data_IF_030597984975
#
_entry.id   IF_030597984975
#
_cell.length_a   1.000
_cell.length_b   1.000
_cell.length_c   1.000
_cell.angle_alpha   90.00
_cell.angle_beta   90.00
_cell.angle_gamma   90.00
#
_symmetry.space_group_name_H-M   'P 1'
#
loop_
_entity.id
_entity.type
_entity.pdbx_description
1 polymer ?
#
# COMPACT_ATOMS: atom_id res chain seq x y z
N UNK A 1 20.73 21.62 0.82
CA UNK A 1 19.66 20.43 0.63
C UNK A 1 17.86 21.35 0.53
N UNK A 2 17.54 21.05 -0.17
CA UNK A 2 15.73 21.55 -0.56
C UNK A 2 14.91 20.66 0.31
N UNK A 3 13.95 21.53 1.32
CA UNK A 3 13.28 20.85 2.13
C UNK A 3 12.29 20.29 1.53
N UNK A 4 11.63 19.13 1.87
CA UNK A 4 10.67 18.05 1.94
C UNK A 4 9.26 18.66 1.38
N UNK A 5 9.15 20.10 1.84
CA UNK A 5 8.07 20.86 1.97
C UNK A 5 8.21 21.64 0.75
N UNK A 6 9.39 22.16 0.24
CA UNK A 6 9.75 22.53 -1.10
C UNK A 6 9.28 21.93 -1.72
N UNK A 7 9.83 20.82 -1.96
CA UNK A 7 9.69 19.82 -3.05
C UNK A 7 8.16 19.43 -3.75
N UNK A 8 7.40 19.33 -2.38
CA UNK A 8 5.94 19.27 -2.60
C UNK A 8 5.23 20.68 -2.67
N UNK A 9 5.59 21.48 -2.29
CA UNK A 9 5.12 23.04 -2.36
C UNK A 9 4.81 23.61 -3.71
N UNK A 10 5.91 23.15 -4.39
CA UNK A 10 5.79 23.90 -6.09
C UNK A 10 5.12 23.88 -7.04
N UNK A 11 3.84 24.15 -6.92
CA UNK A 11 2.60 24.18 -7.48
C UNK A 11 2.71 24.98 -8.74
N UNK A 12 4.74 25.50 -9.27
CA UNK A 12 4.79 26.61 -10.31
C UNK A 12 4.87 25.73 -11.45
N UNK A 13 5.15 24.41 -12.05
CA UNK A 13 5.46 24.25 -12.65
C UNK A 13 3.53 23.51 -13.49
N UNK A 14 2.97 24.36 -14.06
CA UNK A 14 2.11 24.08 -15.05
C UNK A 14 1.90 22.75 -15.70
N UNK A 15 3.38 23.04 -16.37
CA UNK A 15 3.57 21.63 -17.13
C UNK A 15 3.77 19.99 -16.67
N UNK A 16 4.35 20.31 -15.79
CA UNK A 16 4.01 19.16 -14.51
C UNK A 16 2.77 18.84 -13.75
N UNK A 17 2.34 19.97 -13.66
CA UNK A 17 0.98 19.65 -13.07
C UNK A 17 -0.15 18.93 -13.86
N UNK A 18 -0.43 19.23 -14.92
CA UNK A 18 -0.99 19.34 -16.18
C UNK A 18 -0.39 17.77 -16.74
N UNK A 19 0.49 17.30 -16.69
CA UNK A 19 1.27 15.93 -17.18
C UNK A 19 0.49 15.01 -15.97
N UNK A 20 0.96 15.05 -14.65
CA UNK A 20 0.87 14.65 -13.72
C UNK A 20 -0.99 14.27 -13.42
N UNK A 21 -1.63 15.73 -13.47
CA UNK A 21 -3.40 15.19 -13.36
C UNK A 21 -3.55 14.26 -14.55
N UNK A 22 -3.35 14.31 -15.85
CA UNK A 22 -3.58 13.42 -17.01
C UNK A 22 -2.99 12.18 -16.91
N UNK A 23 -1.74 11.81 -16.18
CA UNK A 23 -1.25 10.95 -15.57
C UNK A 23 -2.25 9.79 -14.87
N UNK A 24 -2.75 10.50 -14.04
CA UNK A 24 -3.75 10.13 -12.76
C UNK A 24 -4.40 9.92 -13.62
N UNK A 25 -5.32 10.30 -14.07
CA UNK A 25 -6.86 10.24 -15.08
C UNK A 25 -7.04 9.09 -15.56
N UNK A 26 -5.80 9.18 -16.54
CA UNK A 26 -5.63 7.89 -17.56
C UNK A 26 -5.21 6.25 -16.65
N UNK A 27 -4.35 6.25 -15.78
CA UNK A 27 -4.02 5.60 -15.11
C UNK A 27 -5.40 4.86 -14.46
N UNK A 28 -6.36 5.81 -13.83
CA UNK A 28 -7.43 5.55 -13.11
C UNK A 28 -8.71 4.84 -14.02
N UNK A 29 -8.43 5.45 -15.14
CA UNK A 29 -9.71 5.18 -16.69
C UNK A 29 -8.75 3.21 -16.75
N UNK A 30 -7.71 3.10 -16.83
CA UNK A 30 -6.92 2.40 -17.27
C UNK A 30 -7.49 1.19 -16.36
N UNK A 31 -7.33 1.34 -14.84
CA UNK A 31 -7.62 0.38 -13.81
C UNK A 31 -8.72 0.12 -14.03
N UNK A 32 -9.71 0.88 -13.97
CA UNK A 32 -11.06 0.61 -14.20
C UNK A 32 -11.64 0.02 -15.13
N UNK A 33 -11.23 0.18 -16.24
CA UNK A 33 -11.62 -0.96 -17.64
C UNK A 33 -11.03 -2.44 -16.77
N UNK A 34 -9.65 -2.23 -16.55
CA UNK A 34 -8.92 -3.42 -16.13
C UNK A 34 -9.90 -4.38 -14.84
N UNK A 35 -10.21 -3.38 -14.22
CA UNK A 35 -11.11 -4.28 -12.87
C UNK A 35 -12.74 -4.77 -13.79
N UNK A 36 -13.22 -4.28 -14.85
CA UNK A 36 -14.48 -4.39 -15.35
C UNK A 36 -14.29 -5.48 -16.33
N UNK A 37 -12.99 -6.06 -16.40
CA UNK A 37 -13.17 -7.34 -17.26
C UNK A 37 -12.81 -8.20 -16.96
N UNK A 38 -13.32 -9.69 -17.12
CA UNK A 38 -13.09 -10.97 -16.67
C UNK A 38 -11.21 -10.99 -17.02
N UNK A 39 -10.86 -11.51 -16.11
CA UNK A 39 -9.36 -11.74 -15.98
C UNK A 39 -9.49 -13.45 -15.88
N UNK A 40 -8.44 -13.95 -16.90
CA UNK A 40 -9.26 -15.23 -17.08
C UNK A 40 -7.49 -15.90 -16.28
N UNK A 41 -7.85 -16.83 -15.67
CA UNK A 41 -6.73 -17.57 -14.54
C UNK A 41 -5.29 -17.35 -14.95
N UNK A 42 -5.30 -17.42 -16.13
CA UNK A 42 -3.77 -17.15 -16.61
C UNK A 42 -3.13 -16.00 -16.40
N UNK A 43 -4.33 -15.09 -16.41
CA UNK A 43 -3.48 -13.50 -15.78
C UNK A 43 -3.27 -13.01 -14.53
N UNK A 44 -3.41 -14.55 -13.36
CA UNK A 44 -3.35 -13.68 -12.14
C UNK A 44 -2.34 -12.86 -11.36
N UNK A 45 -1.06 -13.70 -12.65
CA UNK A 45 0.40 -12.56 -12.00
C UNK A 45 0.31 -11.51 -12.36
N UNK A 46 -0.62 -10.69 -13.39
CA UNK A 46 -0.25 -9.39 -13.36
C UNK A 46 -0.70 -8.51 -12.22
N UNK A 47 -1.79 -8.73 -11.63
CA UNK A 47 -2.06 -8.00 -10.58
C UNK A 47 -0.27 -7.74 -9.72
N UNK A 48 0.13 -8.68 -9.51
CA UNK A 48 2.03 -8.91 -8.65
C UNK A 48 2.54 -7.99 -9.08
N UNK A 49 2.61 -8.22 -10.74
CA UNK A 49 3.51 -7.16 -11.35
C UNK A 49 3.69 -5.51 -11.14
N UNK A 50 1.84 -5.48 -11.42
CA UNK A 50 1.68 -3.96 -11.20
C UNK A 50 2.16 -3.31 -10.11
N UNK A 51 1.56 -4.30 -8.79
CA UNK A 51 2.03 -3.84 -7.58
C UNK A 51 3.93 -3.44 -7.56
N UNK A 52 4.41 -4.27 -8.68
CA UNK A 52 5.55 -3.83 -8.30
C UNK A 52 6.58 -2.66 -8.62
N UNK A 53 5.69 -2.51 -10.31
CA UNK A 53 5.73 -1.43 -11.00
C UNK A 53 5.47 -0.44 -10.42
N UNK A 54 4.72 -0.08 -9.39
CA UNK A 54 3.89 0.76 -8.90
C UNK A 54 4.81 1.44 -7.60
N UNK A 55 6.12 0.41 -6.82
CA UNK A 55 6.83 0.30 -6.19
C UNK A 55 7.93 0.97 -6.36
N UNK A 56 8.38 1.23 -7.96
CA UNK A 56 9.30 1.28 -8.47
C UNK A 56 9.71 2.63 -8.07
N UNK A 57 8.68 3.54 -8.59
CA UNK A 57 9.18 5.29 -8.29
C UNK A 57 9.36 5.52 -6.84
N UNK A 58 8.69 5.02 -5.95
CA UNK A 58 8.86 4.82 -4.38
C UNK A 58 10.11 4.41 -4.09
N UNK A 59 10.53 3.40 -4.52
CA UNK A 59 11.79 3.05 -4.10
C UNK A 59 13.22 3.67 -4.43
N UNK A 60 12.84 4.58 -6.04
CA UNK A 60 14.13 5.24 -6.61
C UNK A 60 13.95 6.40 -5.52
N UNK A 61 13.05 7.23 -5.16
CA UNK A 61 12.77 7.83 -4.55
C UNK A 61 13.63 8.32 -3.00
N UNK A 62 13.08 6.77 -2.23
CA UNK A 62 13.18 6.71 -1.44
C UNK A 62 15.87 7.09 -1.04
N UNK A 63 15.73 6.05 -2.48
CA UNK A 63 17.12 5.49 -1.99
C UNK A 63 18.02 6.91 -2.61
N UNK A 64 17.24 7.73 -3.65
CA UNK A 64 17.83 8.95 -4.09
C UNK A 64 17.82 9.90 -2.60
N UNK A 65 16.81 9.74 -1.69
CA UNK A 65 16.54 10.91 -0.92
C UNK A 65 17.96 10.29 0.49
N UNK A 66 17.95 8.99 0.88
CA UNK A 66 18.30 8.39 1.84
C UNK A 66 19.64 8.48 1.84
N UNK A 67 20.49 7.83 0.40
CA UNK A 67 21.29 7.16 0.02
C UNK A 67 21.14 5.84 -0.16
N UNK A 68 21.96 5.11 -0.90
CA UNK A 68 21.75 3.57 -1.01
C UNK A 68 21.56 2.46 0.12
N UNK A 69 22.71 2.85 0.93
CA UNK A 69 22.92 2.38 2.46
C UNK A 69 21.22 1.92 3.12
N UNK A 70 20.80 3.24 3.58
CA UNK A 70 19.94 3.41 4.29
C UNK A 70 18.42 2.98 3.28
N UNK A 71 18.05 3.86 2.24
CA UNK A 71 17.32 3.49 1.32
C UNK A 71 16.66 1.95 1.15
N UNK A 72 17.85 0.93 1.02
CA UNK A 72 18.38 -0.54 0.34
C UNK A 72 17.63 -1.06 1.66
N UNK A 73 17.84 -0.78 2.73
CA UNK A 73 18.00 -0.94 4.08
C UNK A 73 15.89 -0.92 4.32
N UNK A 74 16.15 0.56 4.28
CA UNK A 74 14.36 0.85 4.34
C UNK A 74 13.39 -0.51 3.66
N UNK A 75 13.99 -0.10 2.62
CA UNK A 75 12.66 -1.38 1.31
C UNK A 75 13.00 -3.11 1.76
N UNK A 76 14.23 -3.25 2.27
CA UNK A 76 13.80 -4.49 2.62
C UNK A 76 13.29 -4.49 3.78
N UNK A 77 13.43 -3.93 5.41
CA UNK A 77 12.71 -3.87 5.96
C UNK A 77 10.93 -3.31 6.11
N UNK A 78 10.53 -2.51 5.04
CA UNK A 78 9.11 -2.23 4.73
C UNK A 78 8.86 -3.45 3.82
N UNK A 79 9.31 -4.39 3.32
CA UNK A 79 9.19 -5.65 2.60
C UNK A 79 9.12 -6.71 3.33
N UNK A 80 9.64 -7.16 4.41
CA UNK A 80 9.43 -8.45 5.26
C UNK A 80 8.75 -7.81 6.23
N UNK A 81 8.65 -6.55 6.71
CA UNK A 81 7.58 -6.03 7.76
C UNK A 81 5.85 -6.80 7.38
N UNK A 82 5.21 -6.45 6.09
CA UNK A 82 3.91 -6.80 5.79
C UNK A 82 3.97 -8.01 5.87
N UNK A 83 4.84 -8.99 5.40
CA UNK A 83 5.09 -10.50 5.05
C UNK A 83 4.83 -11.36 6.51
N UNK A 84 5.63 -10.74 7.30
CA UNK A 84 5.84 -11.10 8.55
C UNK A 84 4.04 -11.06 9.34
N UNK A 85 3.84 -9.73 9.97
CA UNK A 85 2.64 -9.55 10.18
C UNK A 85 1.44 -10.03 9.53
N UNK A 86 1.15 -10.25 8.22
CA UNK A 86 0.06 -10.76 7.19
C UNK A 86 0.02 -12.59 7.96
N UNK A 87 1.65 -13.00 7.42
CA UNK A 87 1.85 -14.49 7.85
C UNK A 87 1.30 -14.43 9.56
N UNK A 88 1.59 -13.64 10.70
CA UNK A 88 1.00 -13.66 11.92
C UNK A 88 -0.29 -13.63 11.84
N UNK A 89 -0.90 -12.46 11.05
CA UNK A 89 -2.28 -12.53 11.06
C UNK A 89 -3.28 -13.64 10.42
N UNK A 90 -3.09 -14.12 9.37
CA UNK A 90 -3.77 -15.78 8.87
C UNK A 90 -3.25 -16.39 9.65
N UNK A 91 -2.03 -16.36 10.43
CA UNK A 91 -2.20 -17.39 11.42
C UNK A 91 -2.91 -17.56 12.63
N UNK A 92 -3.07 -16.38 13.56
CA UNK A 92 -3.59 -16.33 14.79
C UNK A 92 -4.79 -15.40 14.46
N UNK A 93 -5.49 -14.85 13.65
CA UNK A 93 -6.02 -14.08 13.64
C UNK A 93 -5.71 -12.34 14.11
N UNK A 94 -4.91 -12.32 14.49
CA UNK A 94 -3.85 -10.96 14.79
C UNK A 94 -3.25 -10.39 13.86
N UNK A 95 -3.05 -9.13 14.23
CA UNK A 95 -4.02 -7.85 14.56
C UNK A 95 -5.01 -7.24 13.38
N UNK A 96 -5.35 -8.55 12.34
CA UNK A 96 -6.54 -7.56 11.46
C UNK A 96 -7.84 -8.58 11.66
N UNK A 97 -7.76 -9.88 12.18
CA UNK A 97 -8.88 -10.79 12.23
C UNK A 97 -8.21 -11.86 11.04
N UNK A 98 -9.12 -13.06 11.17
CA UNK A 98 -8.77 -14.42 10.66
C UNK A 98 -9.23 -14.10 8.95
N UNK A 99 -7.97 -14.35 8.21
CA UNK A 99 -8.45 -14.15 6.47
C UNK A 99 -7.45 -15.04 5.88
N UNK A 100 -7.54 -14.85 4.90
CA UNK A 100 -6.53 -16.17 3.58
C UNK A 100 -7.29 -15.01 2.19
N UNK A 101 -5.73 -15.62 1.57
CA UNK A 101 -5.54 -15.06 0.08
C UNK A 101 -5.56 -16.20 -0.90
N UNK A 102 -6.85 -15.71 -2.14
CA UNK A 102 -6.30 -16.12 -2.86
C UNK A 102 -5.65 -16.55 -3.88
N UNK A 103 -5.58 -17.14 -4.84
CA UNK A 103 -4.22 -17.36 -5.95
C UNK A 103 -4.45 -15.57 -7.09
N UNK A 104 -4.75 -14.77 -6.76
CA UNK A 104 -5.06 -13.74 -7.37
C UNK A 104 -3.61 -12.87 -7.15
N UNK A 105 -3.02 -13.15 -6.65
CA UNK A 105 -1.40 -12.25 -6.38
C UNK A 105 -0.35 -12.68 -6.42
N UNK A 106 -0.33 -14.24 -7.53
CA UNK A 106 0.42 -15.18 -7.66
C UNK A 106 0.75 -16.22 -6.63
N UNK A 107 2.24 -16.68 -6.81
CA UNK A 107 2.88 -17.33 -5.76
C UNK A 107 3.08 -16.86 -4.11
N UNK A 108 2.39 -17.53 -3.62
CA UNK A 108 2.89 -17.44 -1.80
C UNK A 108 3.58 -18.14 -1.40
N UNK A 109 4.05 -17.50 -0.35
CA UNK A 109 5.27 -17.97 0.53
C UNK A 109 4.57 -18.58 1.85
N UNK A 110 4.85 -19.91 1.50
CA UNK A 110 4.11 -21.30 2.41
C UNK A 110 3.25 -21.59 2.24
N UNK A 111 2.27 -21.07 1.46
CA UNK A 111 0.58 -20.97 0.89
C UNK A 111 0.43 -19.94 1.84
N UNK A 112 1.03 -19.41 2.29
CA UNK A 112 0.20 -18.33 3.31
C UNK A 112 0.03 -16.76 2.85
N UNK A 113 0.95 -15.92 2.45
CA UNK A 113 1.35 -14.87 2.10
C UNK A 113 2.24 -14.58 0.59
N UNK A 114 1.06 -14.06 -0.79
CA UNK A 114 1.66 -13.41 -1.35
C UNK A 114 2.85 -13.01 -1.53
N UNK A 115 3.70 -13.38 -2.20
CA UNK A 115 5.02 -12.43 -2.46
C UNK A 115 4.78 -11.00 -3.13
N UNK A 116 3.84 -10.34 -3.41
CA UNK A 116 3.55 -8.91 -3.83
C UNK A 116 3.44 -8.14 -2.43
N UNK A 117 2.99 -8.82 -1.97
CA UNK A 117 2.58 -7.66 -0.38
C UNK A 117 3.86 -7.30 0.06
N UNK A 118 5.33 -7.72 -0.02
CA UNK A 118 6.38 -7.62 0.27
C UNK A 118 6.52 -5.69 -0.38
N UNK A 119 5.85 -5.79 -1.89
CA UNK A 119 6.30 -4.67 -2.86
C UNK A 119 4.89 -3.39 -1.98
N UNK A 120 3.74 -3.96 -1.99
CA UNK A 120 2.69 -3.10 -1.48
C UNK A 120 2.35 -2.28 -0.84
N UNK A 121 3.51 -2.24 0.44
CA UNK A 121 3.20 -1.79 1.99
C UNK A 121 3.69 -0.66 1.75
N UNK A 122 5.03 -0.66 1.31
CA UNK A 122 6.54 0.34 1.55
C UNK A 122 5.10 2.10 0.15
N UNK A 123 5.08 2.03 -0.67
CA UNK A 123 4.41 2.83 -1.36
C UNK A 123 3.76 3.67 -0.68
N UNK A 124 2.83 2.81 -0.08
CA UNK A 124 1.31 3.47 0.43
C UNK A 124 2.06 4.35 2.13
N UNK A 125 2.94 3.27 2.60
CA UNK A 125 3.44 4.35 4.00
C UNK A 125 4.30 5.37 3.34
N UNK A 126 4.96 5.07 2.08
CA UNK A 126 6.10 6.53 2.25
C UNK A 126 4.91 7.90 1.82
N UNK A 127 3.51 7.26 1.03
CA UNK A 127 2.86 8.70 0.37
C UNK A 127 2.29 9.12 1.61
N UNK A 128 1.61 8.66 2.82
CA UNK A 128 0.95 8.89 3.82
C UNK A 128 2.11 9.60 4.43
N UNK A 129 3.02 9.34 5.20
CA UNK A 129 4.48 9.81 5.52
C UNK A 129 4.52 11.12 4.95
N UNK A 130 4.70 11.03 3.67
CA UNK A 130 4.79 12.88 2.76
C UNK A 130 3.67 13.28 2.65
N UNK A 131 2.70 13.11 3.39
CA UNK A 131 1.31 13.91 3.53
C UNK A 131 1.22 14.32 4.67
N UNK A 132 1.56 13.26 5.89
CA UNK A 132 1.64 13.96 7.03
C UNK A 132 2.88 15.02 7.29
N UNK A 133 4.20 14.73 6.80
CA UNK A 133 5.16 15.63 6.95
C UNK A 133 4.71 16.96 6.02
N UNK A 134 3.59 17.19 4.95
CA UNK A 134 3.41 18.46 4.61
C UNK A 134 2.66 19.16 5.73
N UNK A 135 1.90 18.40 6.66
CA UNK A 135 0.54 19.04 7.82
C UNK A 135 1.69 19.42 8.97
N UNK A 136 2.41 18.94 9.55
CA UNK A 136 2.98 19.15 10.70
C UNK A 136 4.71 18.50 10.67
N UNK A 137 5.73 18.97 11.22
CA UNK A 137 6.92 18.75 11.56
C UNK A 137 7.23 18.03 12.66
N UNK A 138 5.92 18.35 13.39
CA UNK A 138 6.09 17.16 14.69
C UNK A 138 6.58 15.88 14.42
N UNK A 139 7.19 15.46 14.72
CA UNK A 139 6.78 13.77 14.67
C UNK A 139 5.65 12.90 15.55
N UNK A 140 5.12 13.79 16.93
CA UNK A 140 4.65 13.27 17.58
C UNK A 140 3.25 13.28 17.20
N UNK A 141 3.14 14.01 15.92
CA UNK A 141 1.65 14.31 15.27
C UNK A 141 2.20 13.71 14.26
N UNK A 142 3.31 13.62 13.18
CA UNK A 142 3.45 13.08 12.04
C UNK A 142 3.14 11.37 11.93
N UNK A 143 3.40 11.01 12.66
CA UNK A 143 3.27 9.55 12.91
C UNK A 143 1.98 9.10 13.05
N UNK A 144 1.35 9.24 13.81
CA UNK A 144 -0.22 8.57 14.12
C UNK A 144 -0.88 9.58 12.67
N UNK A 145 -1.10 10.49 12.31
CA UNK A 145 -1.18 11.22 11.42
C UNK A 145 -1.07 10.37 10.23
N UNK A 146 0.08 9.64 9.87
CA UNK A 146 0.47 8.89 8.89
C UNK A 146 -0.11 7.22 9.28
N UNK A 147 -0.31 7.01 10.09
CA UNK A 147 -0.15 5.80 10.58
C UNK A 147 -2.36 5.52 10.10
N UNK A 148 -3.35 6.93 10.63
CA UNK A 148 -4.52 7.27 10.66
C UNK A 148 -4.75 7.33 8.95
N UNK A 149 -4.15 7.98 8.18
CA UNK A 149 -3.88 8.40 6.37
C UNK A 149 -4.11 7.07 5.41
N UNK A 150 -2.75 5.95 6.54
CA UNK A 150 -3.25 4.73 6.12
C UNK A 150 -4.00 4.00 6.12
N UNK A 151 -5.18 3.84 7.17
CA UNK A 151 -5.80 3.37 7.83
C UNK A 151 -7.02 3.84 6.48
N UNK A 152 -7.34 5.47 6.32
CA UNK A 152 -8.19 5.52 5.37
C UNK A 152 -8.15 5.17 4.06
N UNK A 153 -6.46 5.06 3.85
CA UNK A 153 -6.46 4.10 2.01
C UNK A 153 -6.74 2.67 2.36
N UNK A 154 -6.86 2.02 3.05
CA UNK A 154 -7.22 0.89 3.56
C UNK A 154 -8.89 0.59 3.19
N UNK A 155 -9.48 2.15 4.25
CA UNK A 155 -10.93 1.88 3.99
C UNK A 155 -11.30 1.65 2.52
N UNK A 156 -10.43 2.17 1.60
CA UNK A 156 -10.81 2.19 -0.14
C UNK A 156 -10.09 1.18 -0.44
N UNK A 157 -9.34 0.83 -0.59
CA UNK A 157 -8.51 -0.39 -0.82
C UNK A 157 -9.15 -1.62 -0.42
N UNK A 158 -9.41 -2.02 0.57
CA UNK A 158 -9.50 -3.32 1.02
C UNK A 158 -11.29 -3.88 0.79
N UNK A 159 -12.15 -2.73 0.61
CA UNK A 159 -13.70 -3.32 0.28
C UNK A 159 -13.46 -3.29 -1.45
N UNK A 160 -12.25 -2.67 -1.95
CA UNK A 160 -12.05 -3.36 -3.87
C UNK A 160 -11.29 -4.79 -3.78
N UNK A 161 -10.39 -4.85 -2.77
CA UNK A 161 -9.86 -6.09 -2.99
C UNK A 161 -10.95 -7.56 -2.25
N UNK A 162 -11.74 -7.41 -1.54
CA UNK A 162 -13.15 -8.21 -0.88
C UNK A 162 -14.00 -8.22 -2.70
N UNK A 163 -14.26 -7.68 -2.94
CA UNK A 163 -15.36 -7.75 -4.05
C UNK A 163 -14.59 -8.35 -5.11
N UNK A 164 -13.16 -8.18 -5.21
CA UNK A 164 -12.29 -8.56 -6.56
C UNK A 164 -11.42 -10.03 -6.06
N UNK A 165 -12.14 -10.03 -4.90
CA UNK A 165 -11.89 -11.67 -4.17
C UNK A 165 -10.49 -12.29 -4.38
N UNK A 166 -9.88 -10.79 -3.97
CA UNK A 166 -8.47 -11.34 -3.85
C UNK A 166 -7.57 -11.65 -2.22
N UNK A 167 -8.47 -11.47 -0.99
CA UNK A 167 -8.56 -12.49 0.28
C UNK A 167 -10.58 -12.48 0.60
N UNK A 168 -9.96 -13.68 1.14
CA UNK A 168 -11.57 -13.70 1.96
C UNK A 168 -11.44 -13.67 3.43
N UNK A 169 -12.22 -13.04 4.09
CA UNK A 169 -12.39 -12.59 5.88
C UNK A 169 -13.08 -14.10 5.88
N UNK A 170 -12.66 -14.65 6.99
CA UNK A 170 -13.60 -15.79 8.09
C UNK A 170 -14.33 -15.31 8.72
N UNK A 171 -14.50 -14.38 9.25
CA UNK A 171 -15.57 -13.71 9.84
C UNK A 171 -15.61 -12.16 9.86
N UNK A 172 -17.14 -12.77 8.85
CA UNK A 172 -17.45 -10.69 8.26
C UNK A 172 -17.63 -9.99 9.20
N UNK A 173 -17.20 -8.59 8.91
CA UNK A 173 -17.25 -7.29 9.81
C UNK A 173 -18.10 -6.28 8.89
N UNK A 174 -18.48 -5.54 9.58
CA UNK A 174 -19.56 -4.36 9.84
C UNK A 174 -19.48 -3.95 7.81
N UNK A 175 -18.25 -3.56 7.63
CA UNK A 175 -17.66 -2.73 6.94
C UNK A 175 -17.42 -3.70 4.99
N UNK A 176 -18.52 -3.69 4.43
CA UNK A 176 -17.75 -4.45 3.41
C UNK A 176 -17.65 -6.31 3.77
N UNK A 177 -17.80 -6.41 5.06
CA UNK A 177 -17.40 -7.79 5.47
C UNK A 177 -16.04 -7.81 6.41
N UNK A 178 -15.44 -6.73 6.18
CA UNK A 178 -13.94 -6.08 6.80
C UNK A 178 -14.34 -6.33 8.47
N UNK A 179 -13.66 -6.90 9.10
CA UNK A 179 -13.41 -7.09 10.40
C UNK A 179 -12.94 -5.71 10.99
N UNK A 180 -13.37 -4.74 11.85
CA UNK A 180 -12.73 -3.86 12.45
C UNK A 180 -11.25 -3.96 13.16
N UNK A 181 -10.81 -4.77 13.75
CA UNK A 181 -9.84 -5.47 14.26
C UNK A 181 -8.96 -5.38 12.77
N UNK A 182 -8.69 -5.22 11.42
CA UNK A 182 -8.32 -4.83 10.53
C UNK A 182 -7.83 -3.39 10.68
N UNK A 183 -8.42 -2.82 10.77
CA UNK A 183 -8.42 -1.16 10.66
C UNK A 183 -7.07 -0.65 11.64
N UNK A 184 -7.85 -1.20 12.83
CA UNK A 184 -6.97 -1.16 14.01
C UNK A 184 -5.32 -2.18 14.15
N UNK A 185 -5.64 -2.88 13.13
CA UNK A 185 -3.82 -3.75 13.32
C UNK A 185 -3.42 -2.68 11.75
N UNK A 186 -3.85 -2.33 11.08
CA UNK A 186 -3.57 -1.19 10.12
C UNK A 186 -2.45 -0.21 10.73
N UNK A 187 -3.71 0.50 11.73
CA UNK A 187 -3.01 1.62 12.36
C UNK A 187 -1.83 1.30 13.43
N UNK A 188 -1.86 -0.29 13.69
CA UNK A 188 -0.90 -0.58 14.73
C UNK A 188 0.77 -0.53 13.81
N UNK A 189 0.53 -1.56 12.73
CA UNK A 189 1.19 -2.01 11.83
C UNK A 189 1.80 -0.78 11.41
N UNK A 190 1.19 0.51 10.78
CA UNK A 190 1.80 1.17 10.40
C UNK A 190 2.49 2.20 10.88
N UNK A 191 2.30 1.85 13.05
CA UNK A 191 3.05 3.21 13.57
C UNK A 191 4.54 2.70 13.77
N UNK A 192 4.86 1.10 13.83
CA UNK A 192 5.90 0.65 14.00
C UNK A 192 7.14 0.24 12.87
#
# INVERSE_FOLDING_TARGET
MMGLREAFVTGKNVKRNIFLLTFSVAFFLASWLVANVNIGEAVNWVSALFIVIIAIPSYYSLVRWAGVSKGVTAIVVLGILPILVEAIGISTGLPYGGFYYTDLLGFKFFELVPWSVAFAFAPLVLGTMCLAVVASKDLRIILPLSALLLVFVDLVLDPAAVVLNIWVWLEPGPYYGIPITNYTGWFVTALV
#
